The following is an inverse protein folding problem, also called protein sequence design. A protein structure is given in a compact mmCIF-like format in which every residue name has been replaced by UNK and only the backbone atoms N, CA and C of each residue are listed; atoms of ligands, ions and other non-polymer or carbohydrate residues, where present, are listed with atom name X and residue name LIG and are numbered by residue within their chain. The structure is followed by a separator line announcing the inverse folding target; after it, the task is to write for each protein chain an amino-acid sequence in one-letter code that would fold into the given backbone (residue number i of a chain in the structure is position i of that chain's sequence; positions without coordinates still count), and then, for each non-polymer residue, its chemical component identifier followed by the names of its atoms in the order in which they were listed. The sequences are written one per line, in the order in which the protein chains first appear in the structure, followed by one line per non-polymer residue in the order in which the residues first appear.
data_IF_652424880114
#
_entry.id   IF_652424880114
#
_cell.length_a   1.000
_cell.length_b   1.000
_cell.length_c   1.000
_cell.angle_alpha   90.00
_cell.angle_beta   90.00
_cell.angle_gamma   90.00
#
_symmetry.space_group_name_H-M   'P 1'
#
loop_
_entity.id
_entity.type
_entity.pdbx_description
1 polymer ?
#
# COMPACT_ATOMS: atom_id res chain seq x y z
N UNK A 1 -14.58 -12.87 -5.89
CA UNK A 1 -15.08 -12.13 -4.60
C UNK A 1 -13.74 -12.69 -3.59
N UNK A 2 -13.31 -14.09 -3.37
CA UNK A 2 -12.07 -14.97 -2.03
C UNK A 2 -11.58 -13.57 -2.38
N UNK A 3 -10.88 -12.96 -3.30
CA UNK A 3 -8.99 -12.41 -3.31
C UNK A 3 -9.97 -10.83 -3.38
N UNK A 4 -8.74 -10.07 -2.35
CA UNK A 4 -8.86 -8.43 -2.09
C UNK A 4 -9.01 -7.87 -3.72
N UNK A 5 -8.45 -8.55 -5.00
CA UNK A 5 -8.91 -7.87 -6.37
C UNK A 5 -9.84 -6.84 -6.76
N UNK A 6 -11.13 -7.79 -6.71
CA UNK A 6 -12.48 -7.48 -6.83
C UNK A 6 -13.02 -6.08 -5.25
N UNK A 7 -12.73 -6.49 -4.56
CA UNK A 7 -13.18 -5.67 -3.81
C UNK A 7 -11.90 -3.92 -3.36
N UNK A 8 -10.82 -3.87 -3.77
CA UNK A 8 -10.20 -2.75 -4.18
C UNK A 8 -10.33 -2.38 -5.58
N UNK A 9 -10.88 -3.06 -6.52
CA UNK A 9 -11.21 -2.41 -8.23
C UNK A 9 -12.44 -1.62 -7.84
N UNK A 10 -13.39 -2.36 -7.05
CA UNK A 10 -14.89 -1.83 -6.93
C UNK A 10 -14.92 -0.76 -6.02
N UNK A 11 -14.63 -0.39 -5.08
CA UNK A 11 -14.18 0.98 -4.14
C UNK A 11 -13.36 1.95 -5.33
N UNK A 12 -14.30 3.33 -4.99
CA UNK A 12 -13.67 4.78 -5.44
C UNK A 12 -12.45 4.88 -4.49
N UNK A 13 -11.62 4.26 -4.99
CA UNK A 13 -10.50 4.72 -4.08
C UNK A 13 -9.24 4.35 -4.90
N UNK A 14 -7.82 4.73 -4.74
CA UNK A 14 -7.01 5.01 -5.11
C UNK A 14 -5.82 3.48 -5.09
N UNK A 15 -6.32 2.52 -4.17
CA UNK A 15 -5.63 1.43 -3.39
C UNK A 15 -5.35 0.20 -4.45
N UNK A 16 -5.96 -0.12 -5.66
CA UNK A 16 -5.72 -0.94 -6.64
C UNK A 16 -4.61 -0.57 -7.21
N UNK A 17 -3.91 0.70 -7.76
CA UNK A 17 -2.79 1.44 -8.38
C UNK A 17 -1.60 1.05 -7.66
N UNK A 18 -0.92 0.33 -6.88
CA UNK A 18 0.34 -0.48 -6.57
C UNK A 18 0.23 -1.60 -6.88
N UNK A 19 -0.61 -2.22 -7.09
CA UNK A 19 -0.69 -3.96 -8.01
C UNK A 19 -0.56 -3.40 -9.50
N UNK A 20 -1.65 -2.49 -9.99
CA UNK A 20 -1.18 -2.15 -11.04
C UNK A 20 0.26 -1.92 -11.54
N UNK A 21 0.47 -1.21 -10.60
CA UNK A 21 2.13 -0.36 -11.44
C UNK A 21 3.23 -1.68 -10.86
N UNK A 22 3.08 -2.32 -9.65
CA UNK A 22 3.95 -3.49 -9.70
C UNK A 22 4.08 -5.09 -11.42
N UNK A 23 2.70 -4.97 -11.56
CA UNK A 23 2.32 -5.76 -12.14
C UNK A 23 2.95 -5.29 -14.04
N UNK A 24 2.28 -4.27 -14.24
CA UNK A 24 2.58 -3.34 -15.38
C UNK A 24 4.20 -3.20 -15.56
N UNK A 25 5.09 -2.98 -14.57
CA UNK A 25 6.44 -3.10 -14.45
C UNK A 25 6.99 -4.65 -14.93
N UNK A 26 6.27 -5.40 -14.02
CA UNK A 26 6.93 -6.82 -14.00
C UNK A 26 7.00 -7.26 -15.53
N UNK A 27 5.71 -6.60 -16.07
CA UNK A 27 5.29 -7.31 -17.66
C UNK A 27 6.49 -6.30 -18.40
N UNK A 28 6.51 -5.03 -18.60
CA UNK A 28 7.32 -4.59 -19.06
C UNK A 28 8.64 -4.78 -18.83
N UNK A 29 9.30 -5.21 -17.47
CA UNK A 29 10.64 -6.28 -17.52
C UNK A 29 11.06 -7.25 -18.19
N UNK A 30 9.81 -8.00 -18.17
CA UNK A 30 9.72 -9.65 -18.44
C UNK A 30 9.21 -9.97 -20.06
N UNK A 31 8.54 -8.87 -20.55
CA UNK A 31 8.71 -9.58 -22.11
C UNK A 31 9.29 -9.19 -22.92
N UNK A 32 9.58 -10.23 -23.52
CA UNK A 32 10.94 -9.93 -24.68
C UNK A 32 10.88 -9.17 -26.07
N UNK A 33 9.88 -8.92 -26.34
CA UNK A 33 9.58 -7.84 -27.43
C UNK A 33 9.27 -6.66 -27.30
N UNK A 34 9.62 -5.98 -28.32
CA UNK A 34 9.04 -5.00 -27.95
C UNK A 34 8.07 -4.59 -28.84
N UNK A 35 7.14 -3.52 -28.29
CA UNK A 35 5.21 -3.27 -28.94
C UNK A 35 5.38 -1.82 -28.10
N UNK A 36 4.80 -0.72 -28.92
CA UNK A 36 4.16 0.52 -28.91
C UNK A 36 3.46 0.43 -27.61
N UNK A 37 2.63 -0.72 -27.27
CA UNK A 37 1.75 -1.10 -25.98
C UNK A 37 2.80 -1.21 -24.47
N UNK A 38 3.74 -1.68 -24.84
CA UNK A 38 5.26 -1.79 -23.69
C UNK A 38 5.15 0.03 -23.25
N UNK A 39 4.83 1.25 -24.07
CA UNK A 39 4.99 2.73 -23.70
C UNK A 39 3.91 2.84 -22.71
N UNK A 40 2.72 2.21 -23.25
CA UNK A 40 1.63 2.04 -21.97
C UNK A 40 1.70 1.82 -20.49
N UNK A 41 2.59 0.77 -20.59
CA UNK A 41 3.04 0.38 -19.25
C UNK A 41 3.96 1.12 -18.33
N UNK A 42 4.74 1.74 -19.05
CA UNK A 42 5.59 2.66 -18.65
C UNK A 42 4.96 4.08 -18.05
N UNK A 43 3.45 4.38 -19.04
CA UNK A 43 2.85 5.31 -18.33
C UNK A 43 1.91 5.06 -17.13
N UNK A 44 1.16 3.57 -17.56
CA UNK A 44 0.71 3.70 -15.88
C UNK A 44 1.83 3.40 -14.93
N UNK A 45 2.89 3.20 -14.93
CA UNK A 45 3.74 2.64 -13.73
C UNK A 45 3.70 4.52 -13.22
N UNK A 46 3.83 5.67 -14.35
CA UNK A 46 4.04 6.80 -13.85
C UNK A 46 2.22 7.16 -12.77
N UNK A 47 1.59 6.77 -13.77
CA UNK A 47 0.63 7.30 -13.35
C UNK A 47 -0.05 6.64 -11.71
N UNK A 48 0.19 5.36 -11.82
CA UNK A 48 0.03 5.04 -10.29
C UNK A 48 0.63 5.98 -9.23
N UNK A 49 1.85 6.43 -9.37
CA UNK A 49 2.81 7.28 -8.92
C UNK A 49 1.62 8.19 -8.18
N UNK A 50 1.17 8.89 -9.36
CA UNK A 50 0.41 10.34 -8.85
C UNK A 50 -1.17 9.87 -8.70
N UNK A 51 -1.55 9.05 -8.26
CA UNK A 51 -3.07 8.44 -8.38
C UNK A 51 -2.75 7.99 -6.45
N UNK A 52 -1.49 7.39 -6.20
CA UNK A 52 -1.34 6.66 -4.73
C UNK A 52 -0.26 7.07 -4.44
N UNK A 53 0.34 8.20 -3.59
CA UNK A 53 1.95 8.81 -3.65
C UNK A 53 2.48 7.78 -3.11
N UNK A 54 2.07 6.80 -2.20
CA UNK A 54 3.15 5.60 -1.81
C UNK A 54 3.85 4.93 -2.56
N UNK A 55 3.22 5.13 -3.78
CA UNK A 55 4.16 4.30 -4.73
C UNK A 55 5.38 4.79 -5.54
N UNK A 56 5.39 5.96 -5.08
CA UNK A 56 6.67 6.79 -5.59
C UNK A 56 7.84 6.29 -4.50
N UNK A 57 7.49 5.58 -3.69
CA UNK A 57 8.52 4.76 -2.81
C UNK A 57 8.20 3.57 -3.30
N UNK A 58 7.22 2.26 -3.20
CA UNK A 58 6.72 1.19 -3.06
C UNK A 58 7.59 0.83 -4.30
N UNK A 59 6.80 1.42 -5.72
CA UNK A 59 7.67 0.95 -6.59
C UNK A 59 9.06 0.80 -6.74
N UNK A 60 10.11 2.11 -6.70
CA UNK A 60 11.20 1.94 -6.52
C UNK A 60 12.07 0.70 -5.52
N UNK A 61 11.27 0.78 -4.58
CA UNK A 61 11.95 -0.67 -3.90
C UNK A 61 11.78 -1.72 -4.16
N UNK A 62 10.17 -1.88 -4.84
CA UNK A 62 10.21 -3.49 -5.89
C UNK A 62 11.13 -3.33 -7.06
N UNK A 63 10.72 -2.47 -7.64
CA UNK A 63 11.94 -2.63 -8.66
C UNK A 63 13.45 -3.04 -8.77
N UNK A 64 14.12 -2.37 -7.80
CA UNK A 64 15.63 -2.47 -7.01
C UNK A 64 15.51 -3.98 -6.49
N UNK A 65 14.46 -4.37 -5.85
CA UNK A 65 14.46 -5.68 -5.19
C UNK A 65 14.01 -6.31 -5.90
N UNK A 66 13.67 -6.42 -7.24
CA UNK A 66 13.62 -7.00 -9.03
C UNK A 66 14.93 -7.57 -9.37
N UNK A 67 16.05 -6.13 -9.21
CA UNK A 67 16.92 -6.18 -10.25
C UNK A 67 17.92 -6.74 -9.49
N UNK A 68 18.25 -6.16 -7.73
CA UNK A 68 18.92 -7.13 -7.28
C UNK A 68 18.73 -8.85 -7.11
N UNK A 69 17.67 -8.98 -6.96
CA UNK A 69 16.87 -10.59 -7.17
C UNK A 69 17.46 -11.14 -8.38
N UNK A 70 17.34 -10.70 -9.55
CA UNK A 70 17.60 -11.43 -10.91
C UNK A 70 19.08 -11.49 -11.05
N UNK A 71 19.87 -10.43 -10.33
CA UNK A 71 21.83 -10.51 -10.21
C UNK A 71 21.75 -11.47 -9.24
N UNK A 72 21.10 -11.92 -8.13
CA UNK A 72 21.53 -13.05 -7.04
C UNK A 72 21.23 -14.63 -7.93
N UNK A 73 20.50 -14.42 -8.99
CA UNK A 73 19.73 -16.27 -9.34
C UNK A 73 20.79 -15.99 -10.94
N UNK A 74 21.79 -15.05 -10.83
CA UNK A 74 22.83 -14.99 -12.30
C UNK A 74 22.21 -14.87 -13.59
N UNK A 75 20.99 -13.82 -13.71
CA UNK A 75 20.52 -13.34 -14.64
C UNK A 75 20.13 -11.82 -14.66
N UNK A 76 20.81 -11.10 -16.01
CA UNK A 76 20.18 -9.62 -15.97
C UNK A 76 18.68 -9.12 -16.59
N UNK A 77 18.76 -8.88 -15.82
CA UNK A 77 17.63 -7.37 -16.56
C UNK A 77 18.29 -6.49 -17.87
N UNK A 78 17.80 -6.68 -19.04
CA UNK A 78 18.60 -5.61 -20.07
C UNK A 78 18.36 -4.31 -20.05
N UNK A 79 19.59 -4.17 -19.95
CA UNK A 79 19.78 -2.23 -19.76
C UNK A 79 18.61 -1.77 -19.72
N UNK A 80 18.36 -1.56 -21.14
CA UNK A 80 17.08 -0.75 -21.76
C UNK A 80 15.50 -1.23 -21.31
N UNK A 81 15.73 -2.23 -20.42
CA UNK A 81 14.16 -2.68 -19.39
C UNK A 81 14.41 -1.92 -18.44
N UNK A 82 15.82 -1.50 -18.05
CA UNK A 82 15.90 -1.25 -16.17
C UNK A 82 15.62 0.20 -16.49
N UNK A 83 16.83 0.73 -17.69
CA UNK A 83 16.17 2.06 -18.33
C UNK A 83 14.47 3.00 -18.08
N UNK A 84 13.96 1.91 -18.89
CA UNK A 84 12.62 2.55 -19.11
C UNK A 84 11.91 2.77 -17.55
N UNK A 85 11.94 1.71 -17.38
CA UNK A 85 11.08 1.71 -15.82
C UNK A 85 11.96 2.77 -14.62
N UNK A 86 13.45 2.69 -14.96
CA UNK A 86 13.95 3.69 -13.77
C UNK A 86 13.99 5.19 -14.17
N UNK A 87 13.69 5.41 -15.80
CA UNK A 87 13.22 6.67 -16.12
C UNK A 87 12.03 6.50 -16.24
N UNK A 88 10.73 5.89 -16.32
CA UNK A 88 9.71 6.08 -15.50
C UNK A 88 9.26 7.03 -13.92
N UNK A 89 10.29 5.94 -13.18
CA UNK A 89 10.21 6.54 -11.49
C UNK A 89 10.65 7.34 -11.53
N UNK A 90 11.86 7.90 -12.16
CA UNK A 90 12.18 9.51 -12.01
C UNK A 90 11.21 10.40 -12.63
N UNK A 91 10.53 10.28 -13.91
CA UNK A 91 9.96 10.96 -14.13
C UNK A 91 8.67 11.26 -13.76
N UNK A 92 8.20 10.23 -12.68
CA UNK A 92 6.99 10.11 -11.98
C UNK A 92 7.34 11.40 -10.91
N UNK A 93 8.23 11.17 -10.27
CA UNK A 93 8.86 12.00 -9.21
C UNK A 93 9.16 13.38 -9.70
N UNK A 94 9.80 13.58 -10.61
CA UNK A 94 10.16 15.20 -11.45
C UNK A 94 8.98 15.82 -12.04
N UNK A 95 7.95 14.91 -12.21
CA UNK A 95 6.58 15.69 -13.11
C UNK A 95 5.81 15.78 -11.95
N UNK A 96 4.99 14.96 -10.93
CA UNK A 96 4.81 15.96 -10.11
C UNK A 96 4.45 16.73 -9.65
N UNK A 97 5.52 17.49 -8.83
CA UNK A 97 5.87 19.11 -8.28
C UNK A 97 5.32 19.88 -9.71
N UNK A 98 5.33 19.85 -11.17
CA UNK A 98 5.13 20.39 -12.06
C UNK A 98 3.36 20.18 -12.34
N UNK A 99 3.33 19.24 -12.66
CA UNK A 99 1.71 19.15 -12.46
C UNK A 99 0.76 19.99 -11.23
N UNK A 100 1.10 19.29 -10.41
CA UNK A 100 0.72 20.37 -9.21
C UNK A 100 1.28 21.85 -9.52
N UNK A 101 2.33 22.54 -9.82
CA UNK A 101 2.43 23.99 -10.18
C UNK A 101 1.28 24.54 -10.97
N UNK A 102 1.32 23.73 -11.85
CA UNK A 102 0.19 24.04 -13.35
C UNK A 102 -1.24 23.75 -12.72
N UNK A 103 -1.89 23.39 -12.00
CA UNK A 103 -3.14 23.13 -11.64
C UNK A 103 -3.01 24.30 -10.51
N UNK A 104 -2.36 24.48 -9.36
CA UNK A 104 -2.74 25.04 -8.03
C UNK A 104 -1.81 26.19 -7.63
N UNK A 105 -1.00 27.09 -8.61
CA UNK A 105 0.40 27.54 -8.72
C UNK A 105 1.94 27.46 -7.92
N UNK A 106 1.41 26.50 -7.17
CA UNK A 106 2.54 25.94 -5.94
C UNK A 106 3.11 24.54 -6.70
N UNK A 107 4.47 24.56 -6.51
CA UNK A 107 5.32 23.28 -6.99
C UNK A 107 5.47 22.43 -5.31
N UNK A 108 4.72 21.39 -5.92
CA UNK A 108 4.63 20.36 -4.68
C UNK A 108 4.91 18.95 -4.80
N UNK A 109 4.73 17.81 -3.82
CA UNK A 109 4.72 16.51 -3.86
C UNK A 109 3.38 16.25 -3.30
N UNK A 110 3.29 16.66 -1.95
CA UNK A 110 1.92 16.58 -1.50
C UNK A 110 1.85 17.67 -0.70
N UNK A 111 0.35 18.36 -0.12
CA UNK A 111 0.27 19.69 0.08
C UNK A 111 0.04 19.30 1.93
N UNK A 112 -0.43 18.13 2.42
CA UNK A 112 -1.15 17.99 3.70
C UNK A 112 -0.26 16.50 4.00
N UNK A 113 1.13 16.94 3.87
CA UNK A 113 1.91 14.98 4.02
C UNK A 113 2.56 15.25 5.33
N UNK A 114 2.55 16.71 6.19
CA UNK A 114 2.62 16.51 7.64
C UNK A 114 1.68 16.45 8.53
N UNK A 115 0.51 16.53 7.81
CA UNK A 115 -0.71 16.07 8.78
C UNK A 115 -0.29 13.70 9.14
N UNK A 116 -0.43 13.55 8.14
CA UNK A 116 -0.13 12.50 7.72
C UNK A 116 1.07 11.77 8.80
N UNK A 117 2.30 12.27 8.41
CA UNK A 117 3.72 12.43 9.51
C UNK A 117 3.23 12.63 10.99
N UNK A 118 2.69 13.47 11.12
CA UNK A 118 2.20 14.25 12.38
C UNK A 118 0.93 13.01 13.18
N UNK A 119 -0.21 12.89 12.66
CA UNK A 119 -0.97 11.71 13.28
C UNK A 119 0.19 10.45 13.30
N UNK A 120 1.07 9.88 12.52
CA UNK A 120 1.68 9.07 12.80
C UNK A 120 2.65 8.97 13.98
N UNK A 121 3.02 10.23 14.13
CA UNK A 121 3.46 10.30 15.75
C UNK A 121 3.15 10.05 16.78
N UNK A 122 2.33 10.45 16.86
CA UNK A 122 0.80 10.31 17.44
C UNK A 122 0.42 9.29 18.16
N UNK A 123 -0.13 8.12 17.22
CA UNK A 123 -0.23 6.37 16.87
C UNK A 123 1.08 6.02 17.61
N UNK A 124 2.42 6.31 16.93
CA UNK A 124 3.57 5.72 17.88
C UNK A 124 3.92 6.29 19.16
N UNK A 125 3.20 6.99 19.64
CA UNK A 125 3.32 7.91 21.26
C UNK A 125 4.57 9.08 21.50
N UNK A 126 5.38 8.77 20.27
CA UNK A 126 5.95 10.05 19.65
C UNK A 126 6.05 11.21 19.94
N UNK A 127 5.01 11.52 19.20
CA UNK A 127 4.42 12.85 20.05
C UNK A 127 4.30 13.32 21.01
N UNK A 128 3.85 12.63 21.90
CA UNK A 128 3.80 12.48 23.39
C UNK A 128 5.39 12.92 24.17
N UNK A 129 6.03 11.98 23.73
CA UNK A 129 7.37 11.80 24.48
C UNK A 129 7.95 12.94 23.88
N UNK A 130 7.37 13.63 23.15
CA UNK A 130 8.08 15.17 21.86
C UNK A 130 7.90 16.01 22.94
N UNK A 131 6.58 16.06 23.24
CA UNK A 131 5.99 17.48 23.60
C UNK A 131 6.61 17.71 24.99
N UNK A 132 6.65 16.40 26.01
CA UNK A 132 7.01 16.21 27.39
C UNK A 132 7.80 16.93 27.78
N UNK A 133 9.09 16.89 26.52
CA UNK A 133 10.27 17.04 26.64
C UNK A 133 10.74 18.56 26.16
N UNK A 134 9.85 19.34 25.03
CA UNK A 134 10.17 20.70 24.30
C UNK A 134 9.67 21.58 24.69
N UNK A 135 8.34 21.47 25.60
CA UNK A 135 7.28 22.29 25.55
C UNK A 135 7.63 23.39 26.57
N UNK A 136 8.77 23.04 27.53
CA UNK A 136 9.13 24.25 28.31
C UNK A 136 10.16 25.09 27.91
N UNK A 137 10.42 24.56 26.84
CA UNK A 137 11.94 25.07 26.02
C UNK A 137 11.73 25.65 24.74
N UNK A 138 10.70 25.35 24.05
CA UNK A 138 9.92 25.18 22.90
C UNK A 138 8.46 25.49 22.56
N UNK A 139 7.95 26.43 23.12
CA UNK A 139 6.57 26.34 23.07
C UNK A 139 5.38 26.38 21.99
N UNK A 140 5.32 25.31 21.71
CA UNK A 140 4.47 24.70 20.62
C UNK A 140 3.14 25.08 20.53
N UNK A 141 2.17 24.89 19.56
CA UNK A 141 0.55 25.38 20.00
C UNK A 141 0.01 24.17 20.81
N UNK A 142 0.76 22.59 20.18
CA UNK A 142 0.36 21.12 20.38
C UNK A 142 0.83 21.29 22.06
N UNK A 143 1.06 21.84 22.61
CA UNK A 143 1.70 22.26 24.02
C UNK A 143 0.71 22.12 24.77
N UNK A 144 -0.63 22.93 23.90
CA UNK A 144 -1.61 22.94 24.72
C UNK A 144 -2.61 21.47 25.64
N UNK A 145 -2.45 20.69 24.28
CA UNK A 145 -2.79 19.17 24.00
C UNK A 145 -2.07 17.82 24.47
N UNK A 146 -0.85 18.48 24.82
CA UNK A 146 -0.59 17.28 25.03
C UNK A 146 -0.66 16.07 26.00
N UNK A 147 -1.11 16.45 27.08
CA UNK A 147 -2.06 16.06 27.97
C UNK A 147 -3.32 14.87 26.88
N UNK A 148 -3.75 15.57 26.21
CA UNK A 148 -5.41 15.21 25.80
C UNK A 148 -5.25 14.85 24.03
N UNK A 149 -3.67 13.96 24.10
CA UNK A 149 -3.73 13.78 22.79
C UNK A 149 -4.68 12.57 22.24
N UNK A 150 -5.00 11.81 21.32
CA UNK A 150 -5.91 11.22 20.88
C UNK A 150 -4.70 10.01 20.84
N UNK A 151 -5.15 8.70 21.06
CA UNK A 151 -4.49 7.35 21.20
C UNK A 151 -4.25 6.93 19.45
N UNK A 152 -5.10 7.25 18.45
CA UNK A 152 -4.95 6.53 16.91
C UNK A 152 -4.77 7.62 16.30
N UNK A 153 -4.15 7.35 14.99
CA UNK A 153 -4.00 7.95 13.55
C UNK A 153 -5.48 8.73 13.11
N UNK A 154 -6.43 8.09 13.37
CA UNK A 154 -7.87 8.23 12.94
C UNK A 154 -8.50 9.21 13.55
N UNK A 155 -8.43 8.87 14.83
CA UNK A 155 -8.80 10.26 15.83
C UNK A 155 -8.41 11.66 16.03
N UNK A 156 -6.74 11.37 15.47
CA UNK A 156 -5.83 12.77 15.59
C UNK A 156 -6.47 13.68 13.93
N UNK A 157 -6.55 12.59 12.95
CA UNK A 157 -7.17 12.97 11.36
C UNK A 157 -8.72 13.77 11.45
N UNK A 158 -9.25 12.94 12.16
CA UNK A 158 -10.22 13.15 11.63
C UNK A 158 -11.59 13.56 12.67
N UNK A 159 -11.37 13.29 13.92
CA UNK A 159 -11.72 13.65 15.01
C UNK A 159 -12.40 15.23 15.02
N UNK A 160 -13.38 15.50 15.13
CA UNK A 160 -13.83 16.71 15.36
C UNK A 160 -13.03 17.69 16.76
N UNK A 161 -12.58 17.04 17.65
CA UNK A 161 -12.11 17.85 19.38
C UNK A 161 -10.52 17.38 18.67
N UNK A 162 -10.20 16.85 17.49
CA UNK A 162 -8.93 16.60 17.70
C UNK A 162 -8.24 17.85 17.60
N UNK A 163 -6.46 17.91 18.18
CA UNK A 163 -5.93 18.97 17.97
C UNK A 163 -5.34 19.54 16.61
N UNK A 164 -5.37 18.77 15.82
CA UNK A 164 -5.10 18.93 14.35
C UNK A 164 -6.94 19.88 13.99
N UNK A 165 -7.92 19.52 14.56
CA UNK A 165 -8.99 20.40 14.05
C UNK A 165 -9.29 21.80 14.82
N UNK A 166 -9.03 21.79 15.52
CA UNK A 166 -8.81 22.95 16.90
C UNK A 166 -8.29 24.13 16.24
N UNK A 167 -6.51 23.46 16.19
CA UNK A 167 -5.96 24.41 15.72
C UNK A 167 -5.96 24.56 13.61
N UNK A 168 -7.33 24.46 13.47
CA UNK A 168 -7.51 24.77 12.02
C UNK A 168 -7.24 23.80 10.55
N UNK A 169 -6.02 23.07 10.92
CA UNK A 169 -6.06 21.80 10.48
C UNK A 169 -5.58 22.31 9.06
N UNK A 170 -5.27 21.24 7.78
CA UNK A 170 -4.65 21.29 6.45
C UNK A 170 -3.61 22.28 6.57
N UNK A 171 -3.00 23.51 5.99
CA UNK A 171 -2.23 24.46 5.68
C UNK A 171 -1.55 24.95 6.90
N UNK A 172 -2.75 25.45 7.83
CA UNK A 172 -2.32 26.80 8.74
C UNK A 172 -1.72 25.72 10.55
N UNK A 173 -0.97 24.33 9.85
CA UNK A 173 -0.34 24.06 11.05
C UNK A 173 0.98 23.15 10.62
N UNK A 174 1.42 23.61 9.18
CA UNK A 174 2.16 23.27 8.31
C UNK A 174 3.36 23.65 8.97
N UNK A 175 4.10 24.96 9.26
CA UNK A 175 5.26 25.28 9.32
C UNK A 175 5.26 24.64 10.71
N UNK A 176 4.51 24.58 12.05
CA UNK A 176 4.66 23.94 13.49
C UNK A 176 5.09 22.57 13.10
N UNK A 177 4.35 21.72 12.09
CA UNK A 177 4.56 20.43 12.37
C UNK A 177 5.51 20.13 11.41
N UNK A 178 6.13 20.70 10.29
CA UNK A 178 7.23 20.70 9.49
C UNK A 178 8.54 20.59 10.53
N UNK A 179 7.98 21.65 11.89
CA UNK A 179 9.75 21.70 12.37
C UNK A 179 9.72 20.43 13.49
N UNK A 180 8.36 20.18 14.15
CA UNK A 180 8.46 19.13 14.94
C UNK A 180 8.79 17.84 14.42
N UNK A 181 8.42 17.60 13.47
CA UNK A 181 8.51 16.32 12.36
C UNK A 181 10.26 16.10 12.28
N UNK A 182 10.60 17.28 11.87
CA UNK A 182 12.20 17.34 11.15
C UNK A 182 13.32 17.26 12.93
N UNK A 183 12.55 18.26 13.70
CA UNK A 183 13.02 17.73 14.90
C UNK A 183 13.36 16.04 15.27
N UNK A 184 12.28 15.34 15.48
CA UNK A 184 12.41 13.89 15.69
C UNK A 184 13.27 13.08 14.56
N UNK A 185 13.62 13.64 13.46
CA UNK A 185 14.59 13.27 12.39
C UNK A 185 16.06 13.64 12.96
N UNK A 186 16.26 14.68 13.31
CA UNK A 186 17.53 15.24 13.82
C UNK A 186 17.74 14.67 15.18
N UNK A 187 17.35 14.61 16.15
CA UNK A 187 17.80 13.88 17.54
C UNK A 187 17.92 12.67 17.44
N UNK A 188 18.78 11.50 18.18
CA UNK A 188 19.25 10.73 17.89
C UNK A 188 18.25 9.68 18.78
N UNK A 189 17.58 9.46 19.79
CA UNK A 189 16.47 9.34 20.64
C UNK A 189 15.62 9.24 20.05
N UNK A 190 14.75 9.80 19.01
CA UNK A 190 13.62 9.71 18.06
C UNK A 190 13.86 9.28 16.66
N UNK A 191 14.96 9.45 16.22
CA UNK A 191 15.55 8.37 14.95
C UNK A 191 15.13 6.83 15.46
N UNK A 192 15.74 6.46 16.89
CA UNK A 192 15.67 4.73 17.24
C UNK A 192 14.05 4.57 17.49
N UNK A 193 13.32 5.44 17.83
CA UNK A 193 11.67 5.39 17.43
C UNK A 193 11.44 5.57 16.36
N UNK A 194 11.81 6.14 15.78
CA UNK A 194 11.16 6.03 14.25
C UNK A 194 11.38 4.78 13.95
N UNK A 195 13.01 4.39 13.93
CA UNK A 195 13.24 2.47 13.02
C UNK A 195 12.35 1.39 13.95
N UNK A 196 12.20 1.83 15.26
CA UNK A 196 11.64 0.70 15.88
C UNK A 196 10.50 0.70 15.94
N UNK A 197 9.73 1.79 16.04
CA UNK A 197 7.71 2.01 15.53
C UNK A 197 7.72 1.39 14.31
N UNK A 198 8.81 1.96 13.37
CA UNK A 198 8.47 2.00 12.28
C UNK A 198 8.22 -0.35 11.74
N UNK A 199 9.57 -0.77 12.49
CA UNK A 199 9.91 -2.37 12.38
C UNK A 199 8.59 -2.83 12.94
N UNK A 200 7.65 -2.60 14.52
CA UNK A 200 6.95 -3.16 14.89
C UNK A 200 5.95 -2.86 14.13
N UNK A 201 5.19 -1.70 13.19
CA UNK A 201 4.29 -1.77 12.92
C UNK A 201 4.20 -2.54 11.08
N UNK A 202 5.85 -2.26 10.68
CA UNK A 202 5.37 -3.04 9.61
C UNK A 202 4.96 -4.89 10.10
N UNK A 203 5.68 -5.24 10.98
CA UNK A 203 5.26 -6.84 11.35
C UNK A 203 4.17 -6.94 11.32
N UNK A 204 3.37 -5.94 12.26
CA UNK A 204 2.03 -5.87 12.87
C UNK A 204 1.18 -6.06 11.50
N UNK A 205 1.74 -5.35 10.68
CA UNK A 205 0.86 -4.67 9.20
C UNK A 205 0.94 -6.19 8.42
N UNK A 206 2.09 -7.03 8.45
CA UNK A 206 2.23 -8.06 7.52
C UNK A 206 1.06 -9.44 8.05
N UNK A 207 0.81 -9.38 9.60
CA UNK A 207 -0.33 -9.95 9.67
C UNK A 207 -1.98 -9.38 9.61
N UNK A 208 -2.27 -8.74 8.90
CA UNK A 208 -3.38 -7.91 9.37
C UNK A 208 -3.69 -8.59 7.65
N UNK A 209 -4.32 -9.24 7.23
CA UNK A 209 -5.15 -10.19 6.10
C UNK A 209 -6.41 -10.37 5.75
N UNK A 210 -6.64 -8.67 6.37
CA UNK A 210 -8.28 -8.46 6.28
C UNK A 210 -8.90 -7.53 5.09
N UNK A 211 -9.82 -8.18 4.69
CA UNK A 211 -10.40 -7.05 3.25
C UNK A 211 -11.98 -6.48 3.41
N UNK A 212 -12.29 -7.05 4.53
CA UNK A 212 -13.48 -6.01 4.93
C UNK A 212 -13.51 -5.11 5.73
N UNK A 213 -12.67 -4.93 6.58
CA UNK A 213 -12.85 -4.32 8.15
C UNK A 213 -12.85 -2.82 7.62
N UNK A 214 -12.32 -2.11 6.82
CA UNK A 214 -12.74 -1.00 6.56
C UNK A 214 -14.33 -0.54 6.10
N UNK A 215 -15.21 -1.60 5.22
CA UNK A 215 -16.38 -1.69 4.94
C UNK A 215 -17.65 -1.83 6.08
N UNK A 216 -16.69 -2.65 7.35
CA UNK A 216 -17.67 -2.50 8.73
C UNK A 216 -17.99 -1.43 9.45
N UNK A 217 -16.73 -0.20 8.86
CA UNK A 217 -16.03 0.27 10.14
C UNK A 217 -17.39 1.22 10.40
N UNK A 218 -17.70 1.35 11.89
CA UNK A 218 -18.51 2.40 12.82
C UNK A 218 -18.07 3.78 12.32
N UNK A 219 -16.69 4.30 12.14
CA UNK A 219 -16.75 5.54 11.78
C UNK A 219 -17.00 6.14 11.07
N UNK A 220 -17.71 5.63 9.84
CA UNK A 220 -18.25 6.51 8.13
C UNK A 220 -19.71 6.66 8.57
N UNK A 221 -19.82 6.80 9.88
CA UNK A 221 -21.30 6.91 10.47
C UNK A 221 -21.32 8.50 11.14
N UNK A 222 -20.08 8.84 11.89
CA UNK A 222 -19.97 9.66 12.45
C UNK A 222 -19.88 10.86 11.53
N UNK A 223 -20.47 11.94 12.16
CA UNK A 223 -20.80 13.04 11.31
C UNK A 223 -19.24 13.90 11.28
N UNK A 224 -18.35 13.93 11.58
CA UNK A 224 -16.92 13.94 11.40
C UNK A 224 -16.28 12.91 10.35
N UNK A 225 -16.68 12.60 10.20
CA UNK A 225 -16.04 11.26 9.39
C UNK A 225 -15.60 11.79 7.91
N UNK A 226 -14.68 11.69 6.86
CA UNK A 226 -14.21 12.16 5.66
C UNK A 226 -15.60 11.94 4.42
N UNK A 227 -15.87 10.64 4.50
CA UNK A 227 -17.40 10.77 3.88
C UNK A 227 -18.27 11.11 4.15
N UNK A 228 -18.99 11.31 5.14
CA UNK A 228 -19.86 11.79 5.47
C UNK A 228 -19.76 13.23 5.24
N UNK A 229 -18.73 14.30 5.96
CA UNK A 229 -18.26 15.65 5.62
C UNK A 229 -18.82 15.80 3.98
N UNK A 230 -17.75 14.96 3.37
CA UNK A 230 -18.28 15.15 1.59
C UNK A 230 -19.02 14.76 1.23
N UNK A 231 -20.13 14.02 1.43
CA UNK A 231 -21.45 13.33 1.04
C UNK A 231 -22.18 14.85 1.03
N UNK A 232 -22.40 15.69 2.71
CA UNK A 232 -22.89 16.11 3.02
C UNK A 232 -22.74 17.77 2.35
N UNK A 233 -21.72 18.12 1.99
CA UNK A 233 -21.06 19.07 1.62
C UNK A 233 -21.60 18.96 -0.19
N UNK A 234 -21.19 17.81 -0.63
CA UNK A 234 -21.57 17.98 -1.85
C UNK A 234 -22.44 17.42 -3.03
N UNK A 235 -22.64 16.52 -2.02
CA UNK A 235 -24.02 16.23 -2.35
C UNK A 235 -25.23 15.71 -1.52
N UNK A 236 -26.02 16.78 -0.48
CA UNK A 236 -26.52 16.63 0.39
C UNK A 236 -27.87 15.67 0.68
N UNK A 237 -28.48 15.96 -0.65
CA UNK A 237 -29.83 14.71 -1.18
C UNK A 237 -29.48 13.35 -1.31
N UNK A 238 -28.18 12.97 -0.99
CA UNK A 238 -27.64 11.59 -0.82
C UNK A 238 -27.47 11.01 0.59
N UNK A 239 -28.04 12.08 1.51
CA UNK A 239 -27.26 11.61 2.81
C UNK A 239 -28.50 10.52 3.21
N UNK A 240 -29.66 10.67 3.04
CA UNK A 240 -30.87 9.81 3.55
C UNK A 240 -30.23 8.19 2.98
N UNK A 241 -29.47 7.89 1.21
CA UNK A 241 -29.36 7.15 1.02
C UNK A 241 -27.81 6.64 1.66
N UNK A 242 -27.19 7.34 1.91
CA UNK A 242 -25.82 7.38 2.96
C UNK A 242 -26.06 6.65 3.88
N UNK A 243 -26.52 7.08 4.60
CA UNK A 243 -26.71 6.92 6.33
C UNK A 243 -28.01 5.67 6.25
N UNK A 244 -28.93 5.54 5.51
CA UNK A 244 -29.76 4.21 4.49
C UNK A 244 -28.84 3.34 4.57
N UNK A 245 -27.67 2.73 4.09
CA UNK A 245 -27.19 2.07 3.51
C UNK A 245 -26.34 0.73 4.87
N UNK A 246 -26.42 -0.72 4.23
CA UNK A 246 -26.23 -1.43 5.05
C UNK A 246 -25.13 -1.02 5.47
N UNK A 247 -23.72 -0.25 5.24
CA UNK A 247 -22.70 0.00 5.84
C UNK A 247 -22.51 1.09 6.81
N UNK A 248 -24.12 2.26 6.70
CA UNK A 248 -24.26 2.89 7.76
C UNK A 248 -24.89 2.56 8.41
N UNK A 249 -26.43 2.21 8.51
CA UNK A 249 -27.10 1.56 9.63
C UNK A 249 -28.41 0.65 9.18
N UNK A 250 -28.95 1.90 7.84
CA UNK A 250 -30.23 1.47 7.68
C UNK A 250 -30.87 0.22 7.10
N UNK A 251 -30.28 -0.78 6.82
CA UNK A 251 -30.26 -1.97 6.53
C UNK A 251 -29.56 -3.19 7.31
N UNK A 252 -29.70 -2.96 8.49
CA UNK A 252 -28.66 -3.63 9.84
C UNK A 252 -27.45 -3.85 10.10
N UNK A 253 -26.49 -4.31 10.35
CA UNK A 253 -24.55 -3.96 10.59
C UNK A 253 -23.90 -5.27 8.90
N UNK A 254 -23.54 -4.73 8.19
CA UNK A 254 -22.51 -5.60 7.90
C UNK A 254 -21.65 -7.07 8.28
N UNK A 255 -21.84 -7.71 8.18
CA UNK A 255 -21.47 -8.95 8.52
C UNK A 255 -20.89 -9.83 7.90
N UNK A 256 -19.67 -9.41 7.29
CA UNK A 256 -18.63 -10.00 6.21
C UNK A 256 -17.62 -10.78 7.09
N UNK A 257 -17.38 -10.13 8.03
CA UNK A 257 -16.21 -11.52 9.06
C UNK A 257 -16.20 -12.95 7.87
N UNK A 258 -17.10 -13.45 7.67
CA UNK A 258 -17.07 -14.55 7.08
C UNK A 258 -15.74 -14.92 5.71
N UNK A 259 -15.87 -13.64 5.29
CA UNK A 259 -15.31 -13.07 3.70
C UNK A 259 -13.25 -13.04 4.38
N UNK A 260 -13.64 -12.42 5.55
CA UNK A 260 -12.15 -12.00 5.91
C UNK A 260 -11.37 -13.46 6.30
N UNK A 261 -12.18 -14.10 7.30
CA UNK A 261 -11.68 -15.63 7.06
C UNK A 261 -10.98 -16.51 6.18
N UNK A 262 -12.22 -16.37 5.09
CA UNK A 262 -11.98 -17.35 3.62
C UNK A 262 -10.96 -16.88 2.59
N UNK A 263 -10.66 -15.46 3.31
CA UNK A 263 -9.50 -14.62 2.54
C UNK A 263 -7.86 -15.00 3.34
N UNK A 264 -8.09 -15.19 4.77
CA UNK A 264 -7.02 -15.51 5.38
C UNK A 264 -6.34 -17.25 4.87
N UNK A 265 -7.58 -18.08 5.05
CA UNK A 265 -7.63 -19.31 4.18
C UNK A 265 -6.73 -19.28 3.15
N UNK A 266 -7.20 -18.76 2.02
CA UNK A 266 -6.85 -18.09 0.56
C UNK A 266 -5.30 -17.96 0.73
N UNK A 267 -4.91 -16.94 1.46
CA UNK A 267 -3.76 -16.65 1.64
C UNK A 267 -2.54 -17.47 2.42
N UNK A 268 -2.97 -18.32 3.34
CA UNK A 268 -2.57 -19.27 3.86
C UNK A 268 -2.07 -20.53 3.13
N UNK A 269 -3.35 -20.90 2.59
CA UNK A 269 -3.16 -22.10 1.82
C UNK A 269 -1.91 -21.38 0.40
N UNK A 270 -2.23 -20.47 -0.18
CA UNK A 270 -0.85 -19.68 -1.30
C UNK A 270 0.28 -19.83 -0.64
N UNK A 271 0.56 -19.57 0.67
CA UNK A 271 1.89 -19.24 1.22
C UNK A 271 2.74 -20.85 1.45
N UNK A 272 1.59 -21.69 1.84
CA UNK A 272 2.08 -22.85 2.34
C UNK A 272 2.39 -23.68 0.70
N UNK A 273 1.62 -23.28 -0.19
CA UNK A 273 1.99 -23.59 -1.62
C UNK A 273 3.20 -23.37 -1.85
N UNK A 274 3.52 -22.02 -2.24
CA UNK A 274 4.66 -21.06 -2.67
C UNK A 274 5.88 -21.67 -1.77
N UNK A 275 5.76 -21.63 -0.68
CA UNK A 275 6.70 -22.59 0.14
C UNK A 275 7.07 -24.19 -0.47
N UNK A 276 5.84 -24.97 -0.55
CA UNK A 276 5.97 -26.42 -1.10
C UNK A 276 6.38 -26.01 -2.68
N UNK A 277 6.74 -24.66 -3.57
CA UNK A 277 6.51 -24.98 -5.14
C UNK A 277 8.41 -24.66 -5.15
N UNK A 278 9.01 -23.86 -4.21
CA UNK A 278 10.38 -23.37 -3.82
C UNK A 278 11.56 -24.67 -3.39
N UNK A 279 10.56 -25.53 -2.79
CA UNK A 279 11.48 -26.72 -2.52
C UNK A 279 11.49 -27.76 -3.62
N UNK A 280 10.12 -27.80 -4.12
CA UNK A 280 10.36 -29.02 -5.01
C UNK A 280 10.50 -28.79 -6.62
N UNK A 281 10.61 -27.91 -7.14
CA UNK A 281 10.21 -27.68 -8.01
C UNK A 281 11.46 -27.25 -9.18
N UNK A 282 11.31 -28.07 -10.66
CA UNK A 282 11.96 -27.63 -11.18
C UNK A 282 12.65 -26.58 -12.02
N UNK A 283 11.24 -25.65 -11.64
CA UNK A 283 10.79 -23.89 -11.62
C UNK A 283 11.60 -22.99 -10.72
N UNK A 284 12.48 -23.16 -9.80
CA UNK A 284 12.99 -22.69 -8.72
C UNK A 284 13.37 -20.97 -9.19
N UNK A 285 13.81 -20.93 -10.05
CA UNK A 285 14.14 -19.25 -10.54
C UNK A 285 12.64 -18.79 -10.83
N UNK A 286 12.25 -19.34 -11.13
CA UNK A 286 10.52 -18.77 -11.78
C UNK A 286 9.96 -18.58 -10.46
N UNK A 287 9.59 -19.56 -9.60
CA UNK A 287 9.27 -19.34 -7.72
C UNK A 287 9.64 -18.62 -7.57
N UNK A 288 10.82 -18.59 -7.24
CA UNK A 288 11.89 -16.85 -6.88
C UNK A 288 11.50 -15.81 -7.30
N UNK A 289 11.71 -15.66 -8.39
CA UNK A 289 11.43 -14.58 -8.89
C UNK A 289 9.91 -14.04 -8.46
N UNK A 290 8.82 -14.74 -8.92
CA UNK A 290 7.30 -14.58 -8.19
C UNK A 290 7.48 -14.36 -6.54
N UNK A 291 7.97 -15.13 -5.79
CA UNK A 291 8.30 -14.51 -4.53
C UNK A 291 8.61 -13.50 -4.27
N UNK A 292 10.09 -13.21 -5.05
CA UNK A 292 10.29 -11.83 -4.82
C UNK A 292 9.45 -10.63 -5.32
N UNK A 293 8.94 -11.00 -6.30
CA UNK A 293 7.79 -9.96 -6.50
C UNK A 293 6.70 -9.45 -5.73
N UNK A 294 5.95 -10.52 -5.60
CA UNK A 294 4.75 -10.59 -4.41
C UNK A 294 5.59 -10.63 -2.65
N UNK A 295 6.42 -10.98 -2.71
CA UNK A 295 6.70 -10.56 -1.34
C UNK A 295 7.73 -9.24 -1.10
N UNK A 296 8.21 -8.72 -1.90
CA UNK A 296 8.53 -7.13 -2.27
C UNK A 296 7.57 -5.93 -1.79
N UNK A 297 6.50 -6.54 -2.82
CA UNK A 297 5.60 -5.61 -2.60
C UNK A 297 5.08 -5.90 -1.57
N UNK A 298 4.36 -6.69 -0.91
CA UNK A 298 3.91 -6.84 0.67
C UNK A 298 4.53 -6.45 1.70
N UNK A 299 6.15 -6.66 1.52
CA UNK A 299 7.19 -6.35 2.12
C UNK A 299 7.53 -4.27 2.66
N UNK A 300 7.50 -4.00 1.50
CA UNK A 300 7.52 -2.32 1.11
C UNK A 300 6.01 -1.92 1.13
N UNK A 301 5.21 -2.55 0.52
CA UNK A 301 3.75 -1.93 0.58
C UNK A 301 3.70 -1.70 1.99
N UNK A 302 3.91 -2.84 3.44
CA UNK A 302 3.61 -2.57 4.61
C UNK A 302 4.51 -1.95 5.24
N UNK A 303 5.99 -2.15 4.92
CA UNK A 303 7.12 -0.87 5.08
C UNK A 303 6.32 0.94 4.94
N UNK A 304 6.08 0.88 4.03
CA UNK A 304 5.93 2.63 3.52
C UNK A 304 4.67 3.23 4.03
N UNK A 305 4.04 2.26 4.17
CA UNK A 305 2.34 2.40 4.28
C UNK A 305 2.22 2.83 5.86
N UNK A 306 2.51 1.74 6.52
CA UNK A 306 2.98 1.25 8.10
C UNK A 306 3.61 2.77 8.78
N UNK A 307 5.08 3.01 8.10
CA UNK A 307 6.02 4.00 8.24
C UNK A 307 5.70 5.36 8.83
N UNK A 308 4.89 5.59 7.18
CA UNK A 308 4.70 7.06 6.90
C UNK A 308 2.86 7.42 7.23
N UNK A 309 2.30 6.69 7.55
CA UNK A 309 0.67 6.84 7.85
C UNK A 309 0.02 5.71 9.02
N UNK A 310 -0.24 4.64 9.09
CA UNK A 310 -1.36 3.83 10.36
C UNK A 310 -1.08 2.78 9.41
N UNK A 311 -1.25 1.68 10.64
CA UNK A 311 -1.36 0.07 10.51
C UNK A 311 -2.91 0.02 10.47
N UNK A 312 -3.05 -0.37 8.63
CA UNK A 312 -4.55 -0.23 8.67
C UNK A 312 -4.61 -1.75 7.60
N UNK A 313 -5.31 -2.25 8.08
CA UNK A 313 -5.39 -3.91 7.32
C UNK A 313 -5.80 -3.53 5.89
N UNK A 314 -6.53 -2.61 5.29
CA UNK A 314 -6.37 -1.87 3.86
C UNK A 314 -5.46 -1.95 3.32
N UNK A 315 -4.16 -1.96 3.77
CA UNK A 315 -2.98 -2.05 3.00
C UNK A 315 -2.16 -3.20 2.51
N UNK A 316 -2.61 -4.13 3.39
CA UNK A 316 -2.32 -5.92 3.15
C UNK A 316 -3.45 -6.11 2.13
N UNK A 317 -4.34 -5.50 2.43
CA UNK A 317 -5.78 -6.49 1.75
C UNK A 317 -5.67 -6.00 0.12
N UNK A 318 -5.05 -5.00 -0.28
CA UNK A 318 -4.74 -4.30 -1.52
C UNK A 318 -3.60 -4.85 -2.19
N UNK A 319 -2.86 -5.08 -1.64
CA UNK A 319 -1.49 -6.33 -2.35
C UNK A 319 -1.19 -7.79 -2.21
N UNK A 320 -1.93 -8.27 -0.71
CA UNK A 320 -1.55 -9.49 0.05
C UNK A 320 -2.34 -10.55 -1.42
N UNK A 321 -3.27 -10.00 -2.31
CA UNK A 321 -3.68 -11.12 -2.81
C UNK A 321 -2.73 -11.32 -4.33
N UNK A 322 -1.71 -10.63 -4.96
CA UNK A 322 -1.10 -11.07 -5.51
C UNK A 322 -0.75 -12.28 -5.09
N UNK A 323 -0.21 -12.98 -3.85
CA UNK A 323 0.13 -14.25 -3.51
C UNK A 323 -0.57 -15.12 -4.52
N UNK A 324 -1.79 -15.48 -3.99
CA UNK A 324 -2.58 -16.67 -4.72
C UNK A 324 -2.53 -16.47 -6.41
N UNK A 325 -2.25 -15.17 -6.76
CA UNK A 325 -2.39 -14.92 -8.40
C UNK A 325 -0.37 -15.44 -9.01
N UNK A 326 -0.05 -15.19 -8.04
CA UNK A 326 1.24 -15.66 -8.46
C UNK A 326 1.73 -17.80 -8.33
N UNK A 327 0.89 -17.75 -7.46
CA UNK A 327 0.85 -18.90 -7.10
C UNK A 327 0.22 -20.12 -8.22
N UNK A 328 -1.50 -19.10 -8.35
CA UNK A 328 -1.73 -19.89 -9.59
C UNK A 328 -1.41 -19.71 -10.88
N UNK A 329 0.04 -18.78 -11.22
CA UNK A 329 0.50 -18.63 -12.75
C UNK A 329 2.01 -19.64 -12.14
N UNK A 330 2.25 -20.12 -11.13
CA UNK A 330 3.40 -20.91 -10.94
C UNK A 330 2.74 -21.99 -11.27
N UNK A 331 1.81 -22.78 -10.98
CA UNK A 331 1.11 -23.87 -11.30
C UNK A 331 1.06 -24.21 -12.75
N UNK A 332 0.14 -23.24 -13.03
CA UNK A 332 -0.09 -23.11 -14.83
C UNK A 332 0.81 -23.20 -15.76
N UNK A 333 2.07 -22.62 -14.93
CA UNK A 333 3.27 -23.11 -15.98
C UNK A 333 4.33 -23.99 -15.80
N UNK A 334 4.13 -24.62 -14.96
CA UNK A 334 4.44 -25.87 -14.24
C UNK A 334 3.45 -26.85 -15.01
N UNK A 335 2.62 -26.94 -14.92
CA UNK A 335 1.63 -27.56 -16.20
C UNK A 335 1.74 -27.49 -17.47
N UNK A 336 2.24 -26.89 -17.93
CA UNK A 336 2.80 -26.04 -19.85
C UNK A 336 3.97 -26.94 -19.80
N UNK A 337 5.05 -26.85 -18.41
CA UNK A 337 6.52 -27.35 -19.11
C UNK A 337 6.31 -29.26 -19.10
N UNK A 338 5.26 -29.22 -18.41
CA UNK A 338 5.42 -31.02 -18.24
C UNK A 338 5.27 -31.88 -19.69
N UNK A 339 6.11 -32.72 -20.10
CA UNK A 339 5.85 -33.47 -21.46
C UNK A 339 5.17 -33.89 -21.16
N UNK A 340 4.04 -34.22 -22.50
CA UNK A 340 3.26 -34.93 -22.71
C UNK A 340 3.55 -36.21 -23.04
N UNK A 341 2.91 -37.12 -22.05
CA UNK A 341 3.40 -38.82 -21.88
C UNK A 341 3.21 -39.15 -23.25
N UNK A 342 4.40 -39.31 -23.92
CA UNK A 342 3.77 -39.95 -25.11
C UNK A 342 3.21 -41.22 -25.23
N UNK A 343 1.53 -41.71 -25.72
CA UNK A 343 1.02 -42.20 -25.55
C UNK A 343 1.35 -43.33 -27.05
N UNK A 344 2.35 -43.74 -27.10
CA UNK A 344 2.76 -44.62 -27.65
C UNK A 344 3.17 -46.04 -27.29
N UNK A 345 2.22 -46.42 -27.05
CA UNK A 345 1.67 -48.26 -26.64
C UNK A 345 2.55 -48.86 -27.95
N UNK A 346 3.66 -49.33 -28.01
CA UNK A 346 4.35 -50.35 -28.44
C UNK A 346 3.70 -51.55 -28.74
N UNK A 347 2.27 -51.53 -29.83
CA UNK A 347 2.08 -52.71 -30.03
C UNK A 347 2.94 -53.72 -30.68
N UNK A 348 3.65 -54.66 -29.74
CA UNK A 348 4.32 -55.92 -30.32
C UNK A 348 3.58 -56.32 -31.41
N UNK A 349 4.39 -56.64 -32.70
CA UNK A 349 3.92 -57.26 -33.81
C UNK A 349 4.55 -58.50 -33.68
N UNK A 350 3.20 -59.75 -32.94
CA UNK A 350 3.21 -61.06 -33.14
C UNK A 350 3.11 -61.43 -35.00
N UNK A 351 4.55 -62.03 -35.33
CA UNK A 351 4.73 -62.94 -36.33
C UNK A 351 3.98 -64.02 -36.46
#
# INVERSE_FOLDING_TARGET
PITGLGWYAGQLVADIFPVIGVLAMTVFLFTPEWRLSLIGLLLLVVFACWVHLSDLLILPLVFVSVVVAQRLIGRAIPIRRGMGVGLSLLLAWAALPVANKAVSGEAHISRYSHVFMMSRLVETGMLKTWLDEHCDTDPARLCYYKDDLPRTNKAFMWGGESPLALEGGGRKVKEEYDRIIRATWTEPKYIGMHILGSLRSTAELLGLWRIADELEGQFYRMDYSAPYGSINSFVPEAMPAYLGSAQNTGAGTLGLRYLDRAYQLVLAISLLTMVILLIRSASRKASAIALMVGGSTMLWGAWVCASLSTVDSRFMGRTAWMLPVMVALLIWKGQQERPTRNNNSVIPERG
#
